data_IF_828395413893
#
_entry.id   IF_828395413893
#
_cell.length_a   1.000
_cell.length_b   1.000
_cell.length_c   1.000
_cell.angle_alpha   90.00
_cell.angle_beta   90.00
_cell.angle_gamma   90.00
#
_symmetry.space_group_name_H-M   'P 1'
#
loop_
_entity.id
_entity.type
_entity.pdbx_description
1 polymer ?
#
# COMPACT_ATOMS: atom_id res chain seq x y z
N UNK A 1 -11.83 -27.85 -35.74
CA UNK A 1 -13.14 -26.53 -35.44
C UNK A 1 -12.81 -25.74 -35.29
N UNK A 2 -12.45 -24.89 -36.01
CA UNK A 2 -12.99 -24.16 -37.54
C UNK A 2 -14.14 -23.75 -37.13
N UNK A 3 -14.04 -22.12 -36.91
CA UNK A 3 -15.17 -21.27 -37.11
C UNK A 3 -14.81 -20.06 -36.95
N UNK A 4 -14.89 -19.80 -38.67
CA UNK A 4 -14.96 -18.04 -39.25
C UNK A 4 -16.22 -18.40 -39.31
N UNK A 5 -16.46 -16.96 -39.32
CA UNK A 5 -17.39 -16.28 -40.02
C UNK A 5 -17.91 -15.27 -38.65
N UNK A 6 -17.77 -13.52 -38.46
CA UNK A 6 -18.25 -12.86 -40.09
C UNK A 6 -18.44 -11.21 -40.33
N UNK A 7 -17.71 -10.47 -40.89
CA UNK A 7 -17.62 -9.11 -40.80
C UNK A 7 -18.99 -8.38 -41.55
N UNK A 8 -19.57 -8.11 -40.86
CA UNK A 8 -20.75 -6.68 -41.82
C UNK A 8 -19.86 -5.77 -42.02
N UNK A 9 -19.49 -5.70 -42.96
CA UNK A 9 -19.66 -4.51 -43.78
C UNK A 9 -20.84 -3.37 -44.02
N UNK A 10 -20.88 -2.03 -43.10
CA UNK A 10 -22.18 -1.71 -43.24
C UNK A 10 -21.36 -0.19 -43.46
N UNK A 11 -21.73 0.28 -44.97
CA UNK A 11 -21.27 1.36 -45.45
C UNK A 11 -22.67 2.14 -46.16
N UNK A 12 -23.59 2.90 -45.78
CA UNK A 12 -24.12 4.11 -46.34
C UNK A 12 -25.09 5.03 -45.45
N UNK A 13 -25.18 6.42 -45.56
CA UNK A 13 -25.88 7.61 -45.49
C UNK A 13 -26.66 7.65 -44.28
N UNK A 14 -26.52 8.98 -43.87
CA UNK A 14 -27.03 9.82 -43.00
C UNK A 14 -26.47 11.28 -42.64
N UNK A 15 -25.43 11.82 -43.72
CA UNK A 15 -25.21 13.20 -43.04
C UNK A 15 -25.73 13.77 -44.20
N UNK A 16 -26.80 14.43 -44.19
CA UNK A 16 -27.64 15.10 -45.38
C UNK A 16 -28.23 16.15 -45.14
N UNK A 17 -28.73 16.27 -43.81
CA UNK A 17 -29.41 17.19 -42.67
C UNK A 17 -28.63 18.91 -42.06
N UNK A 18 -27.75 18.89 -41.99
CA UNK A 18 -27.00 19.79 -41.39
C UNK A 18 -27.48 21.19 -42.82
N UNK A 19 -28.33 22.24 -42.96
CA UNK A 19 -28.91 23.25 -43.80
C UNK A 19 -29.65 24.06 -42.40
N UNK A 20 -29.74 25.30 -42.07
CA UNK A 20 -30.20 25.87 -41.94
C UNK A 20 -29.99 26.56 -40.10
N UNK A 21 -28.37 27.36 -39.83
CA UNK A 21 -28.84 28.22 -39.11
C UNK A 21 -28.51 29.43 -39.88
N UNK A 22 -28.99 30.07 -39.60
CA UNK A 22 -29.01 31.77 -40.32
C UNK A 22 -27.40 32.17 -40.18
N UNK A 23 -27.20 32.46 -41.65
CA UNK A 23 -25.55 32.91 -41.69
C UNK A 23 -25.62 34.46 -40.80
N UNK A 24 -25.35 34.22 -39.54
CA UNK A 24 -25.26 35.69 -38.49
C UNK A 24 -23.91 35.74 -39.18
N UNK A 25 -23.83 37.39 -39.79
CA UNK A 25 -22.63 37.61 -39.83
C UNK A 25 -21.54 36.96 -39.05
N UNK A 26 -20.84 36.75 -39.39
CA UNK A 26 -19.53 36.32 -38.78
C UNK A 26 -18.91 38.10 -38.65
N UNK A 27 -18.70 37.79 -37.25
CA UNK A 27 -17.33 39.34 -36.39
C UNK A 27 -16.63 39.35 -37.67
N UNK A 28 -15.90 40.51 -38.00
CA UNK A 28 -15.62 40.47 -39.26
C UNK A 28 -13.97 40.26 -38.63
N UNK A 29 -13.43 39.83 -38.59
CA UNK A 29 -11.75 39.16 -37.77
C UNK A 29 -10.64 40.58 -38.28
N UNK A 30 -10.44 41.31 -37.51
CA UNK A 30 -9.05 42.18 -37.49
C UNK A 30 -8.18 41.51 -38.63
N UNK A 31 -7.80 42.96 -39.18
CA UNK A 31 -6.75 42.62 -40.14
C UNK A 31 -5.21 41.52 -39.68
N UNK A 32 -4.92 40.60 -40.64
CA UNK A 32 -3.61 40.04 -39.99
C UNK A 32 -2.51 41.23 -39.56
N UNK A 33 -2.60 41.71 -38.60
CA UNK A 33 -1.51 42.77 -38.41
C UNK A 33 -1.37 43.27 -37.17
N UNK A 34 -2.89 43.55 -36.42
CA UNK A 34 -3.04 44.02 -35.05
C UNK A 34 -2.44 43.06 -33.94
N UNK A 35 -1.37 42.94 -33.26
CA UNK A 35 -0.55 42.25 -32.17
C UNK A 35 -1.96 41.78 -31.49
N UNK A 36 -2.36 40.47 -31.45
CA UNK A 36 -3.24 40.09 -30.34
C UNK A 36 -2.51 39.70 -28.87
N UNK A 37 -1.30 40.65 -29.04
CA UNK A 37 -0.70 40.83 -27.27
C UNK A 37 -1.53 41.40 -26.46
N UNK A 38 -2.87 42.40 -26.79
CA UNK A 38 -3.25 43.17 -25.95
C UNK A 38 -3.97 42.36 -25.12
N UNK A 39 -4.72 41.34 -25.49
CA UNK A 39 -5.91 40.46 -24.68
C UNK A 39 -5.19 39.38 -24.11
N UNK A 40 -4.65 38.68 -24.88
CA UNK A 40 -3.51 37.09 -24.23
C UNK A 40 -2.77 37.88 -22.35
N UNK A 41 -2.37 38.91 -22.52
CA UNK A 41 -2.17 39.55 -21.55
C UNK A 41 -2.67 39.27 -20.00
N UNK A 42 -3.84 39.67 -20.32
CA UNK A 42 -4.91 39.42 -18.94
C UNK A 42 -5.34 38.27 -18.94
N UNK A 43 -5.82 37.63 -20.18
CA UNK A 43 -5.97 36.06 -19.73
C UNK A 43 -4.79 34.96 -19.04
N UNK A 44 -3.45 35.30 -20.02
CA UNK A 44 -2.76 34.34 -19.72
C UNK A 44 -2.03 34.98 -17.83
N UNK A 45 -2.01 35.82 -17.46
CA UNK A 45 -1.54 36.35 -16.20
C UNK A 45 -3.22 35.44 -15.15
N UNK A 46 -4.07 35.89 -15.73
CA UNK A 46 -5.22 35.04 -15.18
C UNK A 46 -4.93 33.24 -14.69
N UNK A 47 -4.96 32.77 -16.09
CA UNK A 47 -4.42 31.09 -15.76
C UNK A 47 -3.44 31.12 -15.18
N UNK A 48 -2.11 31.99 -14.99
CA UNK A 48 -1.08 31.95 -14.44
C UNK A 48 -1.30 31.83 -13.02
N UNK A 49 -2.09 32.39 -12.67
CA UNK A 49 -2.43 32.89 -11.74
C UNK A 49 -3.29 31.48 -10.66
N UNK A 50 -4.06 31.45 -11.49
CA UNK A 50 -5.01 29.78 -10.88
C UNK A 50 -4.28 28.60 -10.97
N UNK A 51 -3.15 28.39 -12.16
CA UNK A 51 -1.97 27.33 -11.82
C UNK A 51 -1.05 27.72 -10.56
N UNK A 52 -0.64 28.76 -10.57
CA UNK A 52 0.01 28.99 -9.16
C UNK A 52 -0.63 28.58 -8.03
N UNK A 53 -2.05 28.91 -7.64
CA UNK A 53 -3.41 28.74 -6.59
C UNK A 53 -3.17 27.08 -6.64
N UNK A 54 -3.18 26.45 -7.24
CA UNK A 54 -3.82 24.97 -7.71
C UNK A 54 -2.01 24.25 -7.02
N UNK A 55 -0.71 24.75 -7.32
CA UNK A 55 0.21 24.03 -7.57
C UNK A 55 0.75 24.34 -5.75
N UNK A 56 -0.07 25.68 -5.14
CA UNK A 56 -0.04 25.88 -3.79
C UNK A 56 -0.92 25.46 -3.18
N UNK A 57 -1.76 25.17 -3.17
CA UNK A 57 -2.98 23.94 -2.93
C UNK A 57 -2.49 22.41 -2.59
N UNK A 58 -1.86 22.21 -3.73
CA UNK A 58 -1.38 20.71 -3.53
C UNK A 58 -0.21 20.90 -2.74
N UNK A 59 0.93 21.75 -3.07
CA UNK A 59 2.19 21.54 -2.14
C UNK A 59 1.44 21.32 -0.51
N UNK A 60 0.53 22.60 -0.24
CA UNK A 60 0.14 22.90 0.94
C UNK A 60 -0.67 21.77 1.42
N UNK A 61 -1.33 20.90 0.92
CA UNK A 61 -2.09 19.32 0.99
C UNK A 61 -1.14 18.19 1.40
N UNK A 62 -0.10 18.74 0.22
CA UNK A 62 1.20 17.09 0.49
C UNK A 62 2.14 17.75 1.80
N UNK A 63 2.19 18.41 1.80
CA UNK A 63 2.57 19.29 3.47
C UNK A 63 1.93 19.05 4.80
N UNK A 64 0.31 19.26 4.68
CA UNK A 64 -0.62 18.96 5.88
C UNK A 64 -0.90 17.63 5.58
N UNK A 65 -0.90 16.74 4.41
CA UNK A 65 -1.15 15.40 5.08
C UNK A 65 -0.19 14.32 5.21
N UNK A 66 0.85 14.87 5.56
CA UNK A 66 2.31 14.32 6.01
C UNK A 66 2.97 14.82 6.95
N UNK A 67 2.54 15.55 7.88
CA UNK A 67 3.61 16.61 9.23
C UNK A 67 4.04 15.20 10.31
N UNK A 68 3.40 14.28 10.01
CA UNK A 68 3.72 12.70 10.94
C UNK A 68 4.82 11.98 10.41
N UNK A 69 5.14 11.60 9.10
CA UNK A 69 5.85 10.71 8.67
C UNK A 69 7.23 11.28 8.91
N UNK A 70 7.73 10.16 10.30
CA UNK A 70 8.87 10.36 10.53
C UNK A 70 10.45 10.44 9.24
N UNK A 71 11.16 10.94 9.21
CA UNK A 71 12.28 11.64 8.23
C UNK A 71 13.62 11.21 9.00
N UNK A 72 13.42 10.23 10.01
CA UNK A 72 14.98 10.08 10.80
C UNK A 72 14.84 8.45 11.14
N UNK A 73 15.92 7.74 10.91
CA UNK A 73 15.70 6.59 11.21
C UNK A 73 15.14 5.92 12.51
N UNK A 74 15.15 6.96 13.61
CA UNK A 74 14.76 6.58 15.00
C UNK A 74 12.87 6.88 15.05
N UNK A 75 12.87 7.71 14.04
CA UNK A 75 10.85 7.88 14.10
C UNK A 75 10.32 6.41 13.16
N UNK A 76 11.23 6.31 12.22
CA UNK A 76 10.40 5.26 11.25
C UNK A 76 10.69 3.74 11.96
N UNK A 77 11.46 4.01 12.79
CA UNK A 77 11.84 2.76 13.65
C UNK A 77 10.35 2.72 14.92
N UNK A 78 10.30 3.77 15.65
CA UNK A 78 9.14 3.87 16.38
C UNK A 78 7.60 3.87 15.95
N UNK A 79 7.50 3.89 14.90
CA UNK A 79 6.61 3.62 13.81
C UNK A 79 5.92 2.52 13.59
N UNK A 80 7.22 1.96 13.21
CA UNK A 80 7.37 -0.05 13.08
C UNK A 80 7.08 -0.49 14.50
N UNK A 81 7.78 -0.35 15.53
CA UNK A 81 7.12 -0.77 16.87
C UNK A 81 5.99 -0.13 17.41
N UNK A 82 5.13 0.75 17.16
CA UNK A 82 4.07 1.17 17.59
C UNK A 82 2.72 0.11 16.88
N UNK A 83 3.57 -0.02 15.32
CA UNK A 83 2.30 -1.01 14.94
C UNK A 83 2.38 -2.39 15.42
N UNK A 84 3.75 -2.46 15.58
CA UNK A 84 3.82 -3.96 16.24
C UNK A 84 3.40 -4.07 17.54
N UNK A 85 3.29 -3.11 18.39
CA UNK A 85 2.61 -3.28 19.45
C UNK A 85 1.08 -2.83 19.38
N UNK A 86 0.44 -2.52 18.43
CA UNK A 86 -1.05 -2.42 17.91
C UNK A 86 -1.40 -4.18 17.94
N UNK A 87 -0.41 -5.01 17.06
CA UNK A 87 -0.81 -6.29 16.86
C UNK A 87 -0.94 -6.99 18.07
N UNK A 88 0.20 -6.64 19.35
CA UNK A 88 -0.11 -7.14 19.78
C UNK A 88 -1.04 -7.11 20.47
N UNK A 89 -1.81 -5.97 20.50
CA UNK A 89 -3.04 -5.13 21.52
C UNK A 89 -3.96 -6.45 21.48
N UNK A 90 -4.12 -7.13 20.05
CA UNK A 90 -5.05 -7.59 19.51
C UNK A 90 -4.97 -8.58 20.45
N UNK A 91 -4.01 -9.34 20.68
CA UNK A 91 -4.24 -10.93 21.75
C UNK A 91 -5.08 -11.04 22.68
N UNK A 92 -6.02 -12.13 22.78
CA UNK A 92 -6.94 -12.37 23.38
C UNK A 92 -6.18 -11.99 25.23
N UNK A 93 -6.97 -11.40 26.11
CA UNK A 93 -6.72 -11.28 27.02
C UNK A 93 -6.07 -12.11 28.04
N UNK A 94 -6.79 -13.21 27.87
CA UNK A 94 -6.13 -14.53 28.23
C UNK A 94 -4.91 -15.07 27.92
N UNK A 95 -3.97 -14.96 26.77
CA UNK A 95 -3.25 -15.22 25.99
C UNK A 95 -2.12 -14.43 26.28
N UNK A 96 -1.52 -14.21 27.87
CA UNK A 96 -0.40 -13.67 27.53
C UNK A 96 0.95 -14.33 27.35
N UNK A 97 1.64 -13.67 26.39
CA UNK A 97 3.17 -14.45 26.23
C UNK A 97 3.92 -14.80 27.11
N UNK A 98 4.55 -15.67 27.33
CA UNK A 98 5.45 -16.11 28.37
C UNK A 98 7.33 -15.50 27.91
N UNK A 99 7.44 -15.52 27.34
CA UNK A 99 8.60 -14.67 26.71
C UNK A 99 8.35 -13.34 25.73
N UNK A 100 8.79 -12.30 25.77
CA UNK A 100 8.82 -11.00 24.80
C UNK A 100 10.43 -10.04 24.47
N UNK A 101 10.68 -11.00 23.10
CA UNK A 101 11.88 -10.34 22.73
C UNK A 101 11.71 -9.45 21.41
N UNK A 102 12.54 -8.41 21.65
CA UNK A 102 12.86 -7.69 20.78
C UNK A 102 13.97 -7.33 20.32
N UNK A 103 14.16 -7.40 19.00
CA UNK A 103 15.72 -6.99 18.40
C UNK A 103 15.01 -6.34 17.32
N UNK A 104 16.20 -5.04 16.87
CA UNK A 104 15.77 -4.07 15.82
C UNK A 104 17.78 -4.27 15.47
N UNK A 105 17.69 -4.29 13.78
CA UNK A 105 18.71 -4.03 12.70
C UNK A 105 19.04 -3.27 11.96
N UNK A 106 19.83 -2.27 12.34
CA UNK A 106 20.11 -0.95 11.08
C UNK A 106 20.50 -1.67 10.39
N UNK A 107 20.61 -1.71 8.39
CA UNK A 107 20.89 -2.47 7.99
C UNK A 107 20.94 -1.13 6.14
N UNK A 108 21.69 -1.80 5.32
CA UNK A 108 21.75 -0.91 4.15
C UNK A 108 19.97 -1.26 3.36
N UNK A 109 19.64 -0.26 2.45
CA UNK A 109 18.54 -0.20 2.06
C UNK A 109 18.86 -1.19 0.67
N UNK A 110 17.83 -2.05 0.41
CA UNK A 110 18.00 -3.53 -0.58
C UNK A 110 17.72 -2.75 -2.30
N UNK A 111 17.55 -1.31 -2.35
CA UNK A 111 17.70 -1.12 -3.32
C UNK A 111 19.49 -0.34 -3.89
N UNK A 112 19.69 -0.51 -2.78
CA UNK A 112 21.35 -0.10 -3.02
C UNK A 112 21.96 1.40 -3.02
N UNK A 113 20.57 2.29 -2.13
CA UNK A 113 20.78 3.27 -2.17
C UNK A 113 21.81 3.54 -1.01
N UNK A 114 22.30 4.70 -0.13
CA UNK A 114 22.92 5.29 0.97
C UNK A 114 22.24 5.24 1.99
N UNK A 115 21.05 5.30 1.85
CA UNK A 115 19.83 5.27 3.01
C UNK A 115 20.00 4.19 3.50
N UNK A 116 19.74 3.69 5.04
CA UNK A 116 19.46 2.81 6.10
C UNK A 116 18.10 2.73 6.35
N UNK A 117 17.75 1.38 6.78
CA UNK A 117 15.99 0.69 7.33
C UNK A 117 16.39 0.34 8.71
N UNK A 118 15.82 0.35 9.47
CA UNK A 118 15.31 -0.88 10.76
C UNK A 118 14.95 -1.77 10.16
N UNK A 119 15.33 -3.14 10.55
CA UNK A 119 14.54 -4.33 10.12
C UNK A 119 14.35 -4.52 11.76
N UNK A 120 13.10 -5.11 12.12
CA UNK A 120 12.54 -4.86 13.61
C UNK A 120 11.87 -6.35 13.52
N UNK A 121 12.45 -6.79 14.68
CA UNK A 121 11.92 -8.75 15.05
C UNK A 121 11.66 -8.37 15.71
N UNK A 122 10.18 -8.98 16.49
CA UNK A 122 9.95 -9.36 17.72
C UNK A 122 9.06 -10.40 17.99
N UNK A 123 9.80 -11.52 19.06
CA UNK A 123 9.31 -13.05 19.20
C UNK A 123 8.60 -12.98 20.46
N UNK A 124 7.66 -13.67 20.62
CA UNK A 124 6.18 -13.50 21.49
C UNK A 124 5.99 -15.41 21.89
N UNK A 125 6.96 -15.83 22.73
CA UNK A 125 6.88 -17.14 23.04
C UNK A 125 5.57 -18.08 23.98
N UNK A 126 5.92 -18.52 24.12
CA UNK A 126 4.74 -19.61 25.01
C UNK A 126 3.46 -19.19 24.79
N UNK A 127 2.86 -18.24 24.00
CA UNK A 127 1.12 -18.11 24.03
C UNK A 127 0.33 -18.63 24.05
N UNK A 128 -0.22 -18.94 25.27
CA UNK A 128 -1.38 -20.23 26.24
C UNK A 128 -2.73 -19.37 25.18
N UNK A 129 -3.81 -20.83 24.59
CA UNK A 129 -4.84 -20.43 24.58
C UNK A 129 -5.24 -19.72 23.37
N UNK A 130 -4.30 -19.29 22.57
CA UNK A 130 -4.13 -18.77 21.32
C UNK A 130 -4.49 -19.50 19.92
N UNK A 131 -6.02 -19.18 19.26
CA UNK A 131 -6.18 -20.12 18.31
C UNK A 131 -5.52 -18.92 17.30
N UNK A 132 -4.55 -19.34 16.33
CA UNK A 132 -3.80 -19.20 15.18
C UNK A 132 -4.52 -18.62 14.02
N UNK A 133 -6.13 -19.44 13.93
CA UNK A 133 -6.33 -19.21 12.85
C UNK A 133 -7.38 -18.33 12.86
N UNK A 134 -8.40 -18.19 14.32
CA UNK A 134 -9.65 -17.28 14.71
C UNK A 134 -8.59 -16.01 15.16
N UNK A 135 -7.35 -16.20 15.89
CA UNK A 135 -6.96 -14.42 15.71
C UNK A 135 -6.37 -13.82 14.29
N UNK A 136 -5.90 -14.61 13.60
CA UNK A 136 -5.58 -14.56 12.68
C UNK A 136 -6.33 -13.46 11.42
N UNK A 137 -8.05 -14.31 11.67
CA UNK A 137 -9.14 -13.49 11.24
C UNK A 137 -9.48 -12.66 11.62
N UNK A 138 -9.59 -12.31 13.04
CA UNK A 138 -9.57 -11.14 13.80
C UNK A 138 -8.48 -9.89 13.67
N UNK A 139 -7.08 -10.10 13.76
CA UNK A 139 -6.37 -9.23 12.78
C UNK A 139 -6.25 -8.76 11.47
N UNK A 140 -6.89 -9.69 10.83
CA UNK A 140 -7.14 -8.82 9.30
C UNK A 140 -8.43 -8.23 9.04
N UNK A 141 -9.66 -8.51 10.20
CA UNK A 141 -10.52 -7.84 9.79
C UNK A 141 -10.15 -6.26 10.68
N UNK A 142 -9.30 -6.19 11.46
CA UNK A 142 -9.27 -5.39 12.19
C UNK A 142 -8.04 -4.01 11.47
N UNK A 143 -7.18 -4.60 10.89
CA UNK A 143 -6.43 -3.85 9.98
C UNK A 143 -7.00 -3.65 8.24
N UNK A 144 -8.06 -4.67 7.80
CA UNK A 144 -8.67 -4.45 6.72
C UNK A 144 -9.61 -3.22 6.88
N UNK A 145 -9.77 -2.95 7.93
CA UNK A 145 -11.01 -1.75 8.54
C UNK A 145 -10.28 -0.16 8.14
N UNK A 146 -9.02 -0.77 8.58
CA UNK A 146 -8.12 0.42 8.64
C UNK A 146 -7.48 0.92 7.49
N UNK A 147 -7.81 -0.07 6.39
CA UNK A 147 -7.51 0.22 5.04
C UNK A 147 -6.37 -0.20 4.26
N UNK A 148 -6.13 -1.25 5.38
CA UNK A 148 -4.50 -1.90 5.06
C UNK A 148 -4.93 -3.00 4.01
N UNK A 149 -3.77 -3.74 3.35
CA UNK A 149 -3.89 -4.87 2.27
C UNK A 149 -3.37 -6.02 3.32
N UNK A 150 -4.20 -7.23 3.57
CA UNK A 150 -3.92 -8.03 4.48
C UNK A 150 -3.95 -9.62 3.42
N UNK A 151 -3.39 -10.04 3.50
CA UNK A 151 -2.84 -11.73 2.87
C UNK A 151 -2.34 -12.91 3.80
N UNK A 152 -3.63 -13.67 4.14
CA UNK A 152 -3.45 -14.97 5.03
C UNK A 152 -2.75 -16.18 3.94
N UNK A 153 -1.39 -16.97 4.73
CA UNK A 153 -0.94 -18.03 4.18
C UNK A 153 -1.36 -19.25 5.20
N UNK A 154 -2.45 -20.38 5.31
CA UNK A 154 -2.42 -21.41 5.43
C UNK A 154 -2.00 -22.44 5.14
N UNK A 155 -0.59 -22.93 5.49
CA UNK A 155 -0.06 -23.78 4.71
C UNK A 155 -0.96 -25.30 5.86
N UNK A 156 -1.81 -25.98 4.32
CA UNK A 156 -3.28 -27.03 4.79
C UNK A 156 -1.60 -28.11 5.52
N UNK A 157 -2.45 -29.04 6.65
CA UNK A 157 -1.63 -29.85 7.23
C UNK A 157 -0.96 -30.94 6.28
N UNK A 158 0.34 -31.42 6.33
CA UNK A 158 0.68 -32.05 5.40
C UNK A 158 0.23 -34.03 5.32
N UNK A 159 -0.77 -33.52 4.01
CA UNK A 159 -0.70 -34.50 3.49
C UNK A 159 -0.10 -35.43 3.23
N UNK A 160 -0.35 -36.76 3.40
CA UNK A 160 1.01 -37.74 3.39
C UNK A 160 1.88 -37.42 1.88
N UNK A 161 1.70 -37.05 1.06
CA UNK A 161 2.33 -36.90 -0.09
C UNK A 161 2.68 -35.37 -0.74
N UNK A 162 3.51 -34.68 -0.08
CA UNK A 162 4.94 -34.17 -0.44
C UNK A 162 3.84 -32.45 -1.31
N UNK A 163 4.31 -31.63 -0.58
CA UNK A 163 4.46 -29.96 -1.11
C UNK A 163 4.83 -29.41 0.27
N UNK A 164 5.78 -29.06 0.85
CA UNK A 164 6.15 -28.01 1.92
C UNK A 164 6.12 -26.89 0.86
N UNK A 165 5.18 -25.74 1.52
CA UNK A 165 4.91 -24.31 0.77
C UNK A 165 6.05 -23.64 1.47
N UNK A 166 6.89 -23.17 0.64
CA UNK A 166 7.79 -22.11 0.89
C UNK A 166 7.29 -20.91 1.98
N UNK A 167 7.67 -20.99 3.18
CA UNK A 167 7.26 -19.61 3.69
C UNK A 167 8.08 -18.05 2.98
N UNK A 168 7.15 -17.25 3.07
CA UNK A 168 8.49 -15.68 2.50
C UNK A 168 9.40 -15.96 3.34
N UNK A 169 10.87 -16.01 2.74
CA UNK A 169 12.03 -15.83 3.96
C UNK A 169 12.33 -17.24 3.67
N UNK A 170 11.89 -18.14 3.12
CA UNK A 170 12.15 -19.68 3.08
C UNK A 170 12.83 -20.96 4.59
N UNK A 171 12.04 -19.98 5.26
CA UNK A 171 11.99 -20.93 6.26
C UNK A 171 10.60 -21.87 6.00
N UNK A 172 10.42 -23.55 5.71
CA UNK A 172 9.64 -24.37 6.32
C UNK A 172 8.23 -23.91 7.30
N UNK A 173 7.39 -23.86 6.97
CA UNK A 173 6.28 -23.27 8.07
C UNK A 173 5.44 -24.65 8.47
N UNK A 174 6.16 -24.87 9.63
CA UNK A 174 4.90 -26.13 10.53
C UNK A 174 3.90 -25.71 9.96
N UNK A 175 3.26 -27.48 10.23
CA UNK A 175 1.71 -27.66 9.60
C UNK A 175 1.41 -27.01 10.86
N UNK A 176 0.34 -26.37 10.38
CA UNK A 176 -0.64 -25.56 11.01
C UNK A 176 -0.08 -24.26 11.31
N UNK A 177 0.97 -24.01 11.56
CA UNK A 177 1.29 -22.23 11.24
C UNK A 177 0.61 -21.85 10.52
N UNK A 178 0.28 -20.08 10.99
CA UNK A 178 -0.42 -19.09 10.08
C UNK A 178 0.37 -18.20 9.75
N UNK A 179 0.54 -17.60 8.52
CA UNK A 179 1.53 -16.42 8.11
C UNK A 179 0.66 -15.02 7.23
N UNK A 180 0.26 -13.98 8.47
CA UNK A 180 0.06 -13.31 7.57
C UNK A 180 0.92 -11.95 7.09
N UNK A 181 0.79 -11.70 6.06
CA UNK A 181 1.20 -10.95 5.24
C UNK A 181 0.26 -9.62 5.42
N UNK A 182 0.72 -7.92 6.13
CA UNK A 182 0.12 -6.90 6.41
C UNK A 182 1.06 -5.62 5.78
N UNK A 183 0.63 -5.01 5.28
CA UNK A 183 0.71 -3.96 3.68
C UNK A 183 0.20 -2.66 4.50
N UNK A 184 0.49 -1.72 4.89
CA UNK A 184 0.01 -0.73 5.61
C UNK A 184 -0.42 0.60 4.59
N UNK A 185 -0.58 1.29 4.80
CA UNK A 185 -0.76 2.98 3.67
C UNK A 185 0.82 3.32 3.94
N UNK A 186 1.51 3.21 4.42
CA UNK A 186 2.88 3.20 4.09
C UNK A 186 4.07 2.64 3.35
N UNK A 187 3.35 1.24 2.59
CA UNK A 187 3.62 0.35 2.20
C UNK A 187 5.18 -0.07 3.02
N UNK A 188 5.18 -0.04 3.82
CA UNK A 188 5.92 -1.06 4.73
C UNK A 188 5.04 -2.39 5.34
N UNK A 189 5.88 -3.46 4.51
CA UNK A 189 5.18 -5.12 4.92
C UNK A 189 5.74 -5.24 6.20
N UNK A 190 4.49 -5.76 6.97
CA UNK A 190 4.51 -6.61 8.11
C UNK A 190 4.49 -8.34 7.81
N UNK A 191 5.24 -9.05 8.42
CA UNK A 191 4.77 -10.42 8.06
C UNK A 191 4.55 -11.17 9.84
N UNK A 192 3.50 -11.61 9.54
CA UNK A 192 3.59 -12.34 11.26
C UNK A 192 3.26 -13.53 10.95
N UNK A 193 4.41 -14.61 12.36
CA UNK A 193 4.22 -16.19 11.90
C UNK A 193 3.95 -16.23 13.13
N UNK A 194 2.85 -16.68 13.34
CA UNK A 194 2.03 -18.16 14.04
C UNK A 194 2.27 -19.41 14.03
N UNK A 195 3.67 -19.88 14.82
CA UNK A 195 3.13 -21.53 14.81
C UNK A 195 3.33 -22.14 16.19
N UNK A 196 2.30 -23.15 16.03
CA UNK A 196 1.92 -24.23 17.48
C UNK A 196 3.38 -24.45 17.86
N UNK A 197 3.31 -24.69 18.91
CA UNK A 197 4.38 -25.39 19.83
C UNK A 197 4.11 -26.62 19.95
N UNK A 198 4.79 -27.65 20.13
CA UNK A 198 4.18 -29.03 20.56
C UNK A 198 3.70 -29.28 22.28
N UNK A 199 3.98 -28.45 23.21
CA UNK A 199 3.31 -28.12 23.98
C UNK A 199 1.75 -27.50 24.22
N UNK A 200 1.21 -27.00 23.12
CA UNK A 200 -0.29 -26.48 23.18
C UNK A 200 -0.02 -24.93 22.93
N UNK A 201 1.65 -24.77 23.12
CA UNK A 201 1.53 -22.77 23.48
C UNK A 201 1.89 -22.70 21.69
N UNK A 202 1.69 -20.74 21.46
CA UNK A 202 2.08 -20.68 20.16
C UNK A 202 3.23 -19.67 20.44
N UNK A 203 4.17 -19.73 19.19
CA UNK A 203 5.02 -18.82 19.10
C UNK A 203 4.91 -17.82 17.88
N UNK A 204 4.58 -16.27 18.41
CA UNK A 204 4.39 -15.73 17.30
C UNK A 204 5.83 -15.09 16.73
N UNK A 205 6.33 -14.93 15.73
CA UNK A 205 7.82 -13.82 15.40
C UNK A 205 6.75 -12.85 14.60
N UNK A 206 6.82 -11.41 14.17
CA UNK A 206 6.29 -10.28 14.09
C UNK A 206 7.76 -9.96 13.10
N UNK A 207 7.71 -9.44 11.82
CA UNK A 207 9.16 -9.19 11.34
C UNK A 207 8.89 -7.82 10.68
N UNK A 208 9.34 -6.87 10.52
CA UNK A 208 8.71 -5.49 9.70
C UNK A 208 10.09 -4.58 9.19
N UNK A 209 10.11 -4.47 8.37
CA UNK A 209 11.29 -3.21 8.02
C UNK A 209 10.75 -1.94 7.94
N UNK A 210 11.51 -0.86 7.95
CA UNK A 210 11.07 0.65 7.79
C UNK A 210 11.66 0.80 6.76
N UNK A 211 10.87 2.11 6.41
CA UNK A 211 11.35 2.75 5.18
C UNK A 211 12.22 2.92 5.22
N UNK A 212 13.54 3.28 4.09
CA UNK A 212 14.55 4.16 3.64
C UNK A 212 14.86 5.30 4.26
N UNK A 213 15.86 5.74 5.11
CA UNK A 213 15.64 6.98 5.40
C UNK A 213 16.92 7.28 5.44
N UNK A 214 17.57 8.65 5.57
CA UNK A 214 19.34 9.17 5.93
C UNK A 214 19.16 9.31 6.53
N UNK A 215 20.68 8.54 7.26
CA UNK A 215 21.15 8.73 8.36
C UNK A 215 21.41 10.32 8.54
N UNK A 216 20.96 10.82 9.97
CA UNK A 216 21.80 11.96 9.61
C UNK A 216 23.27 12.53 10.42
#
# INVERSE_FOLDING_TARGET
MSEERGRPAGRGDSLKHFRLLPRRKLPVMPDRGERWGGLLRPATLVAAGIAAVIVAVVLIGVATVRPDTPTTLDGVTAEVTTQIDGLVALLPEDSAPATDEESAVVQACPDGSAEEQAAVTRVLGGVTGLDPAAWSDEVKQHYEADGWYVTTDNPAPADDGGGQAAAPGGATAAPGSVTLELIGKALVPMTVVAAPDGDGSTTLTITSESRCTHTP
#
